data_IF_141460671718
#
_entry.id   IF_141460671718
#
_cell.length_a   1.000
_cell.length_b   1.000
_cell.length_c   1.000
_cell.angle_alpha   90.00
_cell.angle_beta   90.00
_cell.angle_gamma   90.00
#
_symmetry.space_group_name_H-M   'P 1'
#
loop_
_entity.id
_entity.type
_entity.pdbx_description
1 polymer ?
#
# COMPACT_ATOMS: atom_id res chain seq x y z
N UNK A 1 10.48 -0.88 18.72
CA UNK A 1 11.21 -1.55 19.54
C UNK A 1 10.85 -3.07 20.06
N UNK A 2 12.20 -4.65 19.90
CA UNK A 2 11.36 -5.58 19.86
C UNK A 2 11.45 -5.47 21.35
N UNK A 3 10.31 -6.36 21.96
CA UNK A 3 10.20 -6.41 23.49
C UNK A 3 11.41 -7.06 23.82
N UNK A 4 11.95 -8.05 23.66
CA UNK A 4 12.92 -8.68 24.56
C UNK A 4 14.29 -8.11 24.13
N UNK A 5 14.57 -6.93 23.60
CA UNK A 5 15.68 -6.18 24.00
C UNK A 5 15.77 -5.69 24.99
N UNK A 6 14.90 -4.70 25.15
CA UNK A 6 15.06 -3.38 26.12
C UNK A 6 14.54 -4.29 28.04
N UNK A 7 14.49 -6.11 27.95
CA UNK A 7 14.35 -6.44 29.65
C UNK A 7 15.72 -7.02 29.67
N UNK A 8 16.94 -6.81 28.74
CA UNK A 8 18.15 -7.01 29.11
C UNK A 8 18.73 -5.87 30.21
N UNK A 9 19.74 -6.35 31.38
CA UNK A 9 20.11 -5.25 32.25
C UNK A 9 21.12 -4.13 31.71
N UNK A 10 21.62 -4.74 30.77
CA UNK A 10 22.36 -3.71 29.68
C UNK A 10 21.75 -2.72 28.59
N UNK A 11 21.02 -2.66 28.99
CA UNK A 11 20.26 -2.20 27.86
C UNK A 11 20.09 -0.56 28.31
N UNK A 12 20.33 0.08 27.27
CA UNK A 12 20.30 1.76 27.49
C UNK A 12 19.21 2.14 26.77
N UNK A 13 18.84 3.34 27.39
CA UNK A 13 17.03 3.81 27.23
C UNK A 13 17.98 4.68 25.60
N UNK A 14 17.00 5.31 24.56
CA UNK A 14 17.73 5.85 23.43
C UNK A 14 17.64 7.41 24.02
N UNK A 15 18.56 7.67 23.35
CA UNK A 15 18.73 9.27 23.73
C UNK A 15 17.49 9.96 23.37
N UNK A 16 17.21 11.09 23.70
CA UNK A 16 15.94 12.13 24.18
C UNK A 16 16.92 13.59 23.89
N UNK A 17 16.07 14.15 22.76
CA UNK A 17 16.67 15.07 22.57
C UNK A 17 15.56 16.45 22.00
N UNK A 18 15.27 16.31 23.35
CA UNK A 18 14.29 18.02 23.35
C UNK A 18 14.42 19.31 22.36
N UNK A 19 13.91 19.36 21.21
CA UNK A 19 13.39 20.76 19.99
C UNK A 19 12.46 21.23 20.33
N UNK A 20 12.42 22.58 20.24
CA UNK A 20 11.52 23.71 20.05
C UNK A 20 11.42 24.41 18.58
N UNK A 21 10.22 23.97 18.24
CA UNK A 21 10.55 24.81 16.61
C UNK A 21 9.59 25.98 17.17
N UNK A 22 10.06 27.12 16.92
CA UNK A 22 9.20 28.85 17.16
C UNK A 22 9.13 29.60 15.88
N UNK A 23 7.97 29.64 15.20
CA UNK A 23 7.25 30.23 14.54
C UNK A 23 6.58 31.78 14.77
N UNK A 24 6.45 31.78 16.25
CA UNK A 24 5.74 33.37 16.51
C UNK A 24 6.20 34.71 16.07
N UNK A 25 5.54 35.44 16.22
CA UNK A 25 6.04 37.09 15.83
C UNK A 25 7.22 37.69 16.71
N UNK A 26 7.51 37.39 17.88
CA UNK A 26 7.84 37.99 19.13
C UNK A 26 9.28 37.54 19.28
N UNK A 27 10.33 38.16 19.83
CA UNK A 27 11.91 37.35 20.03
C UNK A 27 11.19 36.01 21.44
N UNK A 28 11.85 35.16 20.92
CA UNK A 28 12.07 34.03 21.98
C UNK A 28 12.82 34.52 23.45
N UNK A 29 12.25 34.16 24.65
CA UNK A 29 12.54 34.91 25.59
C UNK A 29 12.44 33.99 26.90
N UNK A 30 12.01 32.78 26.74
CA UNK A 30 12.18 31.64 27.58
C UNK A 30 13.31 31.10 27.53
N UNK A 31 13.58 30.67 28.85
CA UNK A 31 15.15 29.65 28.89
C UNK A 31 14.92 28.61 28.68
N UNK A 32 15.97 28.13 28.42
CA UNK A 32 16.29 26.73 27.48
C UNK A 32 16.73 25.72 28.21
N UNK A 33 16.90 26.02 29.78
CA UNK A 33 17.74 25.10 30.60
C UNK A 33 16.30 24.73 31.39
N UNK A 34 15.81 23.80 31.86
CA UNK A 34 14.66 23.26 32.37
C UNK A 34 15.42 23.82 34.03
N UNK A 35 16.02 24.06 34.15
CA UNK A 35 16.33 24.27 35.60
C UNK A 35 16.57 25.66 35.74
N UNK A 36 16.84 26.43 34.92
CA UNK A 36 16.46 27.96 35.05
C UNK A 36 14.98 28.37 35.54
N UNK A 37 13.59 27.52 35.02
CA UNK A 37 12.76 27.22 35.47
C UNK A 37 11.96 27.29 36.54
N UNK A 38 13.22 26.37 37.42
CA UNK A 38 12.37 25.79 38.27
C UNK A 38 13.17 26.58 39.86
N UNK A 39 12.13 27.16 40.71
CA UNK A 39 12.00 27.31 42.04
C UNK A 39 12.51 26.70 42.97
N UNK A 40 13.64 26.72 43.96
CA UNK A 40 14.47 26.52 44.76
C UNK A 40 15.18 25.43 44.00
N UNK A 41 15.74 24.71 42.97
CA UNK A 41 16.50 23.69 42.43
C UNK A 41 17.57 23.43 43.49
N UNK A 42 18.49 24.52 43.67
CA UNK A 42 19.27 24.32 43.94
C UNK A 42 19.80 23.85 45.76
N UNK A 43 18.36 23.52 46.29
CA UNK A 43 18.29 22.83 47.51
C UNK A 43 18.23 21.40 47.12
N UNK A 44 18.20 21.05 46.26
CA UNK A 44 17.61 19.15 45.71
C UNK A 44 18.90 19.00 45.22
N UNK A 45 20.16 19.85 44.19
CA UNK A 45 21.35 19.40 43.97
C UNK A 45 21.04 18.39 42.94
N UNK A 46 21.78 17.37 42.66
CA UNK A 46 21.53 16.18 41.89
C UNK A 46 19.91 15.19 41.79
N UNK A 47 19.30 15.82 42.85
CA UNK A 47 18.18 15.41 42.39
C UNK A 47 17.19 16.02 41.61
N UNK A 48 17.20 17.29 41.19
CA UNK A 48 16.70 17.62 40.65
C UNK A 48 17.10 17.83 39.13
N UNK A 49 15.74 17.66 38.40
CA UNK A 49 15.71 17.20 36.31
C UNK A 49 16.04 18.12 35.90
N UNK A 50 17.18 18.35 35.29
CA UNK A 50 17.24 19.67 34.61
C UNK A 50 17.65 18.63 32.97
N UNK A 51 17.22 19.39 31.76
CA UNK A 51 17.13 19.38 30.47
C UNK A 51 17.53 20.36 30.06
N UNK A 52 18.50 20.28 28.69
CA UNK A 52 18.03 21.51 27.73
C UNK A 52 17.38 21.12 26.43
N UNK A 53 16.87 22.04 25.77
CA UNK A 53 16.53 21.50 24.49
C UNK A 53 17.10 22.51 23.46
N UNK A 54 17.15 22.07 22.55
CA UNK A 54 17.61 23.08 21.45
C UNK A 54 15.96 23.99 20.53
N UNK A 55 16.42 25.31 21.15
CA UNK A 55 15.73 26.18 20.30
C UNK A 55 16.42 26.34 18.57
N UNK A 56 14.91 26.71 17.89
CA UNK A 56 14.88 26.61 16.35
C UNK A 56 14.01 27.84 16.38
N UNK A 57 14.58 28.89 16.42
CA UNK A 57 13.51 29.89 15.89
C UNK A 57 13.75 30.47 14.73
N UNK A 58 12.36 30.76 13.88
CA UNK A 58 12.53 30.79 12.32
C UNK A 58 13.20 32.11 12.00
N UNK A 59 12.73 32.76 13.40
CA UNK A 59 12.42 34.44 12.60
C UNK A 59 13.96 34.56 13.17
N UNK A 60 14.81 33.88 13.57
CA UNK A 60 16.26 34.53 13.64
C UNK A 60 17.61 34.11 12.49
N UNK A 61 16.86 33.39 11.34
CA UNK A 61 17.63 33.36 10.02
C UNK A 61 17.04 34.43 9.32
N UNK A 62 18.39 34.67 8.79
CA UNK A 62 17.57 35.97 7.41
C UNK A 62 17.30 34.65 6.30
N UNK A 63 16.74 35.37 5.43
CA UNK A 63 16.41 34.65 4.10
C UNK A 63 17.51 34.35 3.71
N UNK A 64 19.02 35.15 3.28
CA UNK A 64 19.86 34.40 2.69
C UNK A 64 20.49 33.25 3.51
N UNK A 65 20.41 33.37 4.49
CA UNK A 65 21.47 32.37 5.52
C UNK A 65 20.32 30.98 5.32
N UNK A 66 18.79 30.80 5.25
CA UNK A 66 18.09 29.70 4.85
C UNK A 66 18.34 29.46 3.48
N UNK A 67 17.99 29.87 2.41
CA UNK A 67 18.41 29.68 0.97
C UNK A 67 19.48 29.42 0.62
N UNK A 68 20.70 29.54 1.37
CA UNK A 68 22.13 28.86 1.81
C UNK A 68 22.00 27.16 1.90
N UNK A 69 21.16 27.33 2.41
CA UNK A 69 20.72 25.61 3.02
C UNK A 69 20.73 24.66 2.36
N UNK A 70 20.30 25.04 1.33
CA UNK A 70 19.37 24.10 0.07
C UNK A 70 19.01 23.07 0.98
N UNK A 71 17.91 22.54 1.49
CA UNK A 71 17.37 21.58 2.38
C UNK A 71 16.17 21.96 2.58
N UNK A 72 15.43 20.67 2.77
CA UNK A 72 13.75 20.78 3.09
C UNK A 72 13.27 21.22 4.27
N UNK A 73 14.04 21.29 5.40
CA UNK A 73 13.64 21.97 6.93
C UNK A 73 14.37 23.51 6.21
N UNK A 74 14.88 23.92 5.78
CA UNK A 74 15.33 25.16 5.70
C UNK A 74 14.32 25.78 4.66
N UNK A 75 13.65 25.41 3.67
CA UNK A 75 13.08 25.67 2.74
C UNK A 75 11.36 25.82 3.59
N UNK A 76 11.19 25.11 4.29
CA UNK A 76 9.98 24.93 5.60
C UNK A 76 10.12 26.05 6.47
N UNK A 77 11.04 26.45 6.92
CA UNK A 77 11.86 27.72 7.77
C UNK A 77 11.37 28.97 7.45
N UNK A 78 12.29 29.06 5.62
CA UNK A 78 11.59 30.28 5.01
C UNK A 78 10.62 30.57 4.94
N UNK A 79 9.35 29.83 4.64
CA UNK A 79 8.18 29.77 4.16
C UNK A 79 7.21 29.94 5.34
N UNK A 80 7.75 29.90 6.45
CA UNK A 80 6.71 29.74 8.02
C UNK A 80 7.22 31.27 8.41
N UNK A 81 8.22 31.78 8.11
CA UNK A 81 8.17 33.49 8.63
C UNK A 81 6.77 33.90 8.23
N UNK A 82 6.53 35.23 9.16
CA UNK A 82 5.46 35.67 8.79
C UNK A 82 5.65 36.69 7.84
N UNK A 83 5.50 36.88 6.68
CA UNK A 83 5.60 37.70 5.45
C UNK A 83 4.51 37.99 5.31
N UNK A 84 4.04 39.18 4.35
CA UNK A 84 2.93 39.09 3.27
C UNK A 84 3.04 38.37 2.20
N UNK A 85 1.99 38.04 1.49
CA UNK A 85 1.57 36.65 0.53
C UNK A 85 2.36 37.18 -0.89
N UNK A 86 2.68 38.68 -1.58
CA UNK A 86 3.68 38.81 -2.46
C UNK A 86 4.89 38.21 -1.63
N UNK A 87 5.69 38.21 -0.70
CA UNK A 87 6.94 37.86 -0.45
C UNK A 87 7.30 36.72 -0.16
N UNK A 88 6.02 36.08 0.25
CA UNK A 88 6.04 34.63 0.46
C UNK A 88 5.82 33.61 -0.42
N UNK A 89 5.21 34.25 -2.03
CA UNK A 89 5.26 33.56 -3.08
C UNK A 89 6.60 33.97 -3.83
N UNK A 90 7.05 35.10 -3.53
CA UNK A 90 8.55 35.08 -4.02
C UNK A 90 10.18 34.21 -3.63
N UNK A 91 9.58 34.25 -2.31
CA UNK A 91 10.10 33.25 -1.55
C UNK A 91 10.01 31.82 -2.58
N UNK A 92 8.88 31.46 -1.88
CA UNK A 92 8.48 30.13 -2.93
C UNK A 92 9.36 29.68 -4.54
N UNK A 93 9.02 30.81 -5.28
CA UNK A 93 9.83 31.07 -6.45
C UNK A 93 11.36 30.68 -6.20
N UNK A 94 11.82 31.26 -5.64
CA UNK A 94 13.45 31.48 -5.12
C UNK A 94 13.77 29.65 -4.97
N UNK A 95 13.22 29.22 -3.82
CA UNK A 95 13.24 28.08 -3.58
C UNK A 95 12.71 27.25 -4.81
N UNK A 96 12.27 27.16 -5.73
CA UNK A 96 12.56 26.33 -7.15
C UNK A 96 12.94 25.24 -7.31
N UNK A 97 14.58 25.71 -7.51
CA UNK A 97 15.70 24.91 -7.58
C UNK A 97 16.28 24.08 -6.19
N UNK A 98 16.06 24.48 -5.38
CA UNK A 98 16.02 23.53 -3.82
C UNK A 98 15.13 22.58 -4.10
N UNK A 99 13.86 22.81 -4.63
CA UNK A 99 12.60 22.04 -4.11
C UNK A 99 13.24 20.67 -5.35
N UNK A 100 13.59 21.00 -6.84
CA UNK A 100 13.39 19.94 -7.14
C UNK A 100 14.96 19.09 -7.08
N UNK A 101 15.88 19.37 -5.92
CA UNK A 101 16.68 18.03 -5.36
C UNK A 101 16.75 17.49 -4.40
N UNK A 102 15.10 17.88 -3.77
CA UNK A 102 14.95 17.03 -3.01
C UNK A 102 14.45 15.63 -3.29
N UNK A 103 14.49 14.54 -2.57
CA UNK A 103 13.93 12.99 -2.65
C UNK A 103 12.54 13.45 -2.27
N UNK A 104 11.82 11.42 -3.00
CA UNK A 104 10.55 11.57 -3.09
C UNK A 104 9.99 12.00 -1.99
N UNK A 105 10.21 11.28 -0.78
CA UNK A 105 10.24 11.26 0.53
C UNK A 105 9.97 12.50 1.06
N UNK A 106 11.21 13.59 0.47
CA UNK A 106 11.22 15.12 1.19
C UNK A 106 10.22 15.58 0.58
N UNK A 107 9.92 15.04 -0.94
CA UNK A 107 8.82 15.92 -1.69
C UNK A 107 7.54 15.95 -1.24
N UNK A 108 7.52 14.34 -0.99
CA UNK A 108 5.70 14.14 -0.44
C UNK A 108 5.57 15.20 0.95
N UNK A 109 6.81 15.03 1.88
CA UNK A 109 6.63 15.63 3.31
C UNK A 109 6.63 17.66 2.85
N UNK A 110 6.87 17.81 2.05
CA UNK A 110 7.01 19.06 1.69
C UNK A 110 5.22 19.47 1.43
N UNK A 111 4.98 18.77 0.13
CA UNK A 111 3.21 18.67 -0.42
C UNK A 111 2.14 18.49 0.83
N UNK A 112 2.51 17.27 2.00
CA UNK A 112 1.72 17.41 2.76
C UNK A 112 1.42 18.64 3.96
N UNK A 113 2.68 19.05 4.27
CA UNK A 113 2.88 20.23 5.07
C UNK A 113 2.30 21.54 4.20
N UNK A 114 2.62 21.55 2.82
CA UNK A 114 2.43 22.63 1.94
C UNK A 114 0.88 22.80 2.18
N UNK A 115 0.15 21.86 1.23
CA UNK A 115 -1.20 21.74 1.65
C UNK A 115 -2.23 22.37 3.10
N UNK A 116 -1.47 21.63 4.16
CA UNK A 116 -2.41 21.65 5.15
C UNK A 116 -1.79 23.44 6.09
N UNK A 117 -0.99 23.78 5.39
CA UNK A 117 0.05 24.76 6.68
C UNK A 117 0.07 25.94 5.75
N UNK A 118 0.59 25.93 4.90
CA UNK A 118 0.67 27.27 3.77
C UNK A 118 -0.06 27.72 3.10
N UNK A 119 -1.11 26.75 2.50
CA UNK A 119 -2.05 26.87 1.91
C UNK A 119 -3.72 27.78 2.87
N UNK A 120 -3.02 28.14 3.90
CA UNK A 120 -4.01 28.52 5.15
C UNK A 120 -3.67 29.35 4.93
N UNK A 121 -3.17 29.82 4.35
CA UNK A 121 -1.94 31.76 4.48
C UNK A 121 -2.47 32.71 3.40
N UNK A 122 -2.52 31.54 2.04
CA UNK A 122 -3.57 32.08 0.83
C UNK A 122 -4.29 32.97 0.92
N UNK A 123 -4.72 33.94 -0.33
CA UNK A 123 -6.06 34.17 -0.71
C UNK A 123 -7.05 33.22 -1.00
N UNK A 124 -8.73 33.70 -1.16
CA UNK A 124 -9.30 32.36 -1.15
C UNK A 124 -9.15 31.86 -2.81
N UNK A 125 -9.03 33.37 -3.60
CA UNK A 125 -9.17 33.23 -4.97
C UNK A 125 -7.90 32.24 -5.65
N UNK A 126 -6.51 32.68 -4.64
CA UNK A 126 -5.48 32.41 -5.29
C UNK A 126 -5.66 30.20 -4.00
N UNK A 127 -5.76 30.10 -3.88
CA UNK A 127 -6.17 28.65 -2.83
C UNK A 127 -6.82 27.97 -3.80
N UNK A 128 -7.70 28.10 -4.60
CA UNK A 128 -8.57 27.66 -5.72
C UNK A 128 -8.08 28.05 -7.09
N UNK A 129 -7.14 28.41 -7.42
CA UNK A 129 -6.10 28.14 -8.01
C UNK A 129 -4.88 27.30 -8.32
N UNK A 130 -4.32 27.39 -6.94
CA UNK A 130 -3.23 26.51 -6.59
C UNK A 130 -4.10 25.15 -6.28
N UNK A 131 -5.03 25.16 -5.63
CA UNK A 131 -5.30 23.67 -5.45
C UNK A 131 -5.61 22.63 -6.53
N UNK A 132 -6.31 23.94 -7.58
CA UNK A 132 -6.12 23.21 -9.07
C UNK A 132 -5.33 22.64 -9.64
N UNK A 133 -4.83 23.92 -9.91
CA UNK A 133 -2.65 23.35 -10.49
C UNK A 133 -2.23 22.24 -9.59
N UNK A 134 -2.36 22.20 -8.01
CA UNK A 134 -1.96 20.77 -6.95
C UNK A 134 -2.97 19.56 -7.88
N UNK A 135 -3.77 19.67 -8.05
CA UNK A 135 -4.84 18.27 -8.35
C UNK A 135 -4.67 18.15 -9.88
N UNK A 136 -4.76 19.28 -10.41
CA UNK A 136 -4.11 18.87 -12.05
C UNK A 136 -2.56 18.38 -12.39
N UNK A 137 -1.32 18.92 -11.16
CA UNK A 137 -0.08 18.29 -11.35
C UNK A 137 0.47 17.09 -10.03
N UNK A 138 -0.73 17.14 -9.33
CA UNK A 138 -0.79 15.55 -8.61
C UNK A 138 -0.92 14.64 -10.03
N UNK A 139 0.44 13.86 -10.07
CA UNK A 139 0.43 12.56 -10.53
C UNK A 139 -0.94 11.92 -9.61
N UNK A 140 -1.84 12.08 -10.26
CA UNK A 140 -2.96 10.64 -9.51
C UNK A 140 -2.14 9.79 -9.53
N UNK A 141 -1.97 9.73 -7.83
CA UNK A 141 -1.26 8.06 -7.47
C UNK A 141 -3.04 7.20 -8.17
N UNK A 142 -2.81 6.73 -9.33
CA UNK A 142 -3.86 6.12 -9.95
C UNK A 142 -3.19 4.74 -9.34
N UNK A 143 -4.65 4.53 -8.57
CA UNK A 143 -4.85 3.44 -7.76
C UNK A 143 -4.13 1.76 -8.63
N UNK A 144 -3.46 1.51 -7.71
CA UNK A 144 -2.74 0.47 -8.80
C UNK A 144 -3.17 -1.28 -8.16
N UNK A 145 -3.82 -1.90 -8.79
CA UNK A 145 -4.29 -3.30 -8.88
C UNK A 145 -3.63 -4.28 -9.36
N UNK A 146 -2.69 -4.92 -8.73
CA UNK A 146 -2.10 -6.43 -9.16
C UNK A 146 -2.89 -7.13 -9.37
N UNK A 147 -2.74 -7.35 -10.79
CA UNK A 147 -3.71 -8.96 -10.41
C UNK A 147 -2.74 -9.87 -11.17
N UNK A 148 -2.49 -11.27 -10.64
CA UNK A 148 -2.25 -11.98 -10.77
C UNK A 148 -3.03 -13.67 -11.35
N UNK A 149 -2.05 -14.49 -12.21
CA UNK A 149 -2.71 -15.55 -13.14
C UNK A 149 -1.77 -16.80 -12.97
N UNK A 150 -2.20 -17.80 -13.16
CA UNK A 150 -0.87 -19.37 -13.68
C UNK A 150 -1.04 -19.02 -14.69
N UNK A 151 0.19 -20.28 -14.85
CA UNK A 151 0.78 -20.49 -16.34
C UNK A 151 -0.01 -21.90 -16.48
N UNK A 152 0.10 -22.12 -17.63
CA UNK A 152 -0.80 -23.72 -17.88
C UNK A 152 -0.15 -25.11 -17.08
N UNK A 153 -0.94 -26.06 -16.44
CA UNK A 153 -0.64 -26.82 -15.77
C UNK A 153 -1.78 -27.96 -15.86
N UNK A 154 -1.08 -29.43 -15.44
CA UNK A 154 -2.05 -30.59 -15.56
C UNK A 154 -1.57 -30.84 -17.04
N UNK A 155 -0.81 -30.97 -17.95
CA UNK A 155 -0.89 -31.45 -19.12
C UNK A 155 -1.90 -30.44 -20.28
N UNK A 156 -2.57 -29.23 -19.29
CA UNK A 156 -3.04 -28.82 -20.64
C UNK A 156 -2.49 -27.12 -21.31
N UNK A 157 -2.54 -26.95 -22.24
CA UNK A 157 -1.54 -26.39 -23.53
C UNK A 157 -2.48 -25.05 -22.25
N UNK A 158 -2.94 -24.66 -21.95
CA UNK A 158 -3.66 -23.08 -21.93
C UNK A 158 -4.38 -22.99 -20.41
N UNK A 159 -4.56 -21.61 -19.62
CA UNK A 159 -4.92 -21.74 -18.70
C UNK A 159 -5.63 -20.54 -18.88
N UNK A 160 -7.29 -20.53 -18.48
CA UNK A 160 -8.21 -19.46 -18.54
C UNK A 160 -7.67 -18.46 -17.51
N UNK A 161 -7.30 -18.63 -16.54
CA UNK A 161 -6.94 -17.67 -15.73
C UNK A 161 -5.62 -16.61 -16.57
N UNK A 162 -4.61 -17.14 -17.25
CA UNK A 162 -3.56 -16.68 -17.95
C UNK A 162 -4.61 -15.52 -19.30
N UNK A 163 -5.12 -16.75 -19.91
CA UNK A 163 -6.20 -16.26 -20.92
C UNK A 163 -7.00 -15.36 -20.61
N UNK A 164 -7.86 -14.86 -19.55
CA UNK A 164 -8.64 -13.72 -18.74
C UNK A 164 -7.62 -12.54 -18.64
N UNK A 165 -6.35 -12.93 -18.08
CA UNK A 165 -5.47 -12.11 -17.81
C UNK A 165 -4.69 -11.06 -18.80
N UNK A 166 -4.58 -11.79 -20.00
CA UNK A 166 -4.17 -11.15 -21.12
C UNK A 166 -4.90 -10.08 -21.61
N UNK A 167 -6.56 -10.52 -21.63
CA UNK A 167 -7.36 -9.98 -22.15
C UNK A 167 -8.25 -8.56 -21.34
N UNK A 168 -7.42 -8.28 -19.94
CA UNK A 168 -7.81 -7.78 -19.38
C UNK A 168 -7.40 -6.38 -19.85
N UNK A 169 -8.17 -4.99 -19.43
CA UNK A 169 -7.82 -3.98 -20.07
C UNK A 169 -6.47 -3.47 -18.98
N UNK A 170 -5.88 -2.08 -19.23
CA UNK A 170 -4.77 -1.87 -18.70
C UNK A 170 -4.79 -0.34 -17.97
N UNK A 171 -6.31 -0.28 -17.96
CA UNK A 171 -6.77 0.89 -17.02
C UNK A 171 -8.58 0.26 -17.11
N UNK A 172 -8.63 0.74 -15.54
CA UNK A 172 -10.21 0.23 -15.36
C UNK A 172 -10.50 0.94 -13.97
N UNK A 173 -11.44 2.16 -14.23
CA UNK A 173 -12.04 3.14 -13.81
C UNK A 173 -10.72 3.65 -13.19
N UNK A 174 -9.90 4.21 -14.01
CA UNK A 174 -8.61 4.96 -13.33
C UNK A 174 -7.38 3.95 -12.79
N UNK A 175 -7.81 2.99 -11.97
CA UNK A 175 -6.80 2.09 -11.68
C UNK A 175 -6.11 1.35 -12.74
N UNK A 176 -4.82 1.40 -12.28
CA UNK A 176 -4.19 0.99 -13.52
C UNK A 176 -3.32 -0.54 -13.03
N UNK A 177 -3.68 -1.46 -14.02
CA UNK A 177 -3.63 -2.90 -14.00
C UNK A 177 -2.52 -3.51 -14.26
N UNK A 178 -1.87 -3.87 -13.24
CA UNK A 178 -0.47 -4.74 -13.36
C UNK A 178 -0.82 -5.72 -13.42
N UNK A 179 -0.44 -6.62 -14.50
CA UNK A 179 -0.35 -8.13 -14.71
C UNK A 179 0.57 -9.46 -14.42
N UNK A 180 0.55 -10.00 -13.87
CA UNK A 180 1.32 -10.95 -13.48
C UNK A 180 0.88 -12.50 -13.54
N UNK A 181 1.88 -12.87 -14.60
CA UNK A 181 1.82 -14.52 -14.57
C UNK A 181 3.01 -15.33 -13.18
N UNK A 182 1.94 -16.14 -12.86
CA UNK A 182 2.96 -16.67 -11.81
C UNK A 182 2.79 -18.30 -11.76
N UNK A 183 3.44 -18.62 -11.73
CA UNK A 183 4.27 -20.76 -12.25
C UNK A 183 3.13 -21.35 -11.37
N UNK A 184 2.44 -22.62 -11.79
CA UNK A 184 1.52 -23.45 -10.95
C UNK A 184 2.83 -23.96 -9.94
N UNK A 185 3.32 -23.24 -9.24
CA UNK A 185 4.48 -23.77 -8.45
C UNK A 185 3.96 -23.79 -7.35
N UNK A 186 3.81 -24.37 -6.02
CA UNK A 186 4.42 -24.64 -4.33
C UNK A 186 5.62 -23.33 -4.32
N UNK A 187 5.65 -22.47 -3.36
CA UNK A 187 6.35 -21.44 -2.88
C UNK A 187 6.68 -20.22 -3.78
N UNK A 188 6.91 -20.69 -5.09
CA UNK A 188 8.00 -19.93 -6.20
C UNK A 188 6.47 -18.64 -6.61
N UNK A 189 5.39 -19.17 -6.93
CA UNK A 189 4.19 -18.29 -7.01
C UNK A 189 4.06 -17.56 -5.91
N UNK A 190 3.84 -17.41 -4.87
CA UNK A 190 4.28 -16.62 -3.89
C UNK A 190 5.16 -15.99 -3.58
N UNK A 191 6.53 -16.25 -3.89
CA UNK A 191 7.81 -15.53 -4.21
C UNK A 191 7.71 -14.21 -5.23
N UNK A 192 7.37 -14.83 -6.03
CA UNK A 192 7.05 -13.88 -7.54
C UNK A 192 5.86 -12.82 -7.20
N UNK A 193 4.72 -12.97 -6.60
CA UNK A 193 3.92 -12.50 -5.82
C UNK A 193 4.48 -11.24 -5.13
N UNK A 194 5.30 -11.83 -3.91
CA UNK A 194 5.53 -10.53 -3.41
C UNK A 194 6.81 -10.04 -3.78
N UNK A 195 7.82 -10.29 -4.51
CA UNK A 195 8.40 -9.13 -5.43
C UNK A 195 8.07 -8.43 -6.50
N UNK A 196 6.70 -9.08 -6.96
CA UNK A 196 6.37 -7.87 -7.35
C UNK A 196 5.42 -6.72 -6.54
N UNK A 197 4.81 -7.05 -5.71
CA UNK A 197 4.24 -6.21 -4.41
C UNK A 197 5.22 -4.99 -3.72
N UNK A 198 6.37 -5.53 -3.85
CA UNK A 198 7.63 -4.90 -3.65
C UNK A 198 7.46 -3.91 -4.15
N UNK A 199 8.12 -4.31 -5.66
CA UNK A 199 8.29 -3.49 -6.78
C UNK A 199 7.39 -2.17 -7.49
N UNK A 200 5.81 -2.66 -7.36
CA UNK A 200 4.52 -1.53 -7.53
C UNK A 200 3.93 -1.21 -6.55
N UNK A 201 4.36 -1.50 -5.38
CA UNK A 201 3.47 -1.43 -4.08
C UNK A 201 1.96 -0.88 -4.23
N UNK A 202 0.54 -1.85 -4.80
CA UNK A 202 0.09 -1.73 -4.94
C UNK A 202 -1.19 -1.85 -4.33
N UNK A 203 -2.58 -1.18 -4.11
CA UNK A 203 -3.55 -0.90 -3.39
C UNK A 203 -4.42 -1.91 -3.03
N UNK A 204 -4.38 -2.76 -4.48
CA UNK A 204 -4.69 -3.89 -4.05
C UNK A 204 -4.04 -5.11 -5.29
N UNK A 205 -4.46 -6.29 -4.55
CA UNK A 205 -3.74 -7.94 -5.21
C UNK A 205 -5.25 -8.46 -5.24
N UNK A 206 -5.02 -9.25 -6.93
CA UNK A 206 -6.52 -10.10 -6.85
C UNK A 206 -5.95 -11.17 -7.79
N UNK A 207 -5.69 -12.38 -7.44
CA UNK A 207 -5.31 -13.29 -7.99
C UNK A 207 -6.28 -14.44 -9.04
N UNK A 208 -6.19 -14.54 -9.59
CA UNK A 208 -6.84 -15.22 -10.28
C UNK A 208 -6.77 -16.64 -10.49
N UNK A 209 -7.36 -18.17 -10.62
CA UNK A 209 -7.23 -19.20 -10.29
C UNK A 209 -8.29 -20.26 -11.83
N UNK A 210 -7.86 -21.34 -12.08
CA UNK A 210 -8.54 -22.30 -12.73
C UNK A 210 -8.95 -23.20 -11.76
N UNK A 211 -11.05 -23.32 -11.70
CA UNK A 211 -11.35 -24.08 -10.79
C UNK A 211 -12.42 -25.25 -11.74
N UNK A 212 -11.66 -25.88 -12.39
CA UNK A 212 -12.21 -27.51 -13.22
C UNK A 212 -13.37 -28.29 -12.43
N UNK A 213 -14.68 -28.10 -13.25
CA UNK A 213 -15.67 -28.47 -12.78
C UNK A 213 -16.45 -27.21 -12.06
N UNK A 214 -16.39 -26.11 -11.75
CA UNK A 214 -17.30 -25.45 -11.07
C UNK A 214 -17.76 -24.92 -12.55
N UNK A 215 -19.17 -24.22 -12.38
CA UNK A 215 -19.86 -23.67 -13.54
C UNK A 215 -20.30 -22.07 -13.48
N UNK A 216 -19.34 -21.65 -12.30
CA UNK A 216 -19.56 -19.92 -12.28
C UNK A 216 -18.27 -19.55 -11.56
N UNK A 217 -18.43 -18.47 -11.52
CA UNK A 217 -17.32 -16.96 -11.18
C UNK A 217 -16.93 -17.47 -9.35
N UNK A 218 -16.35 -18.14 -9.01
CA UNK A 218 -16.27 -18.28 -7.58
C UNK A 218 -15.58 -17.53 -6.71
N UNK A 219 -15.72 -16.17 -6.03
CA UNK A 219 -14.92 -15.43 -5.39
C UNK A 219 -14.91 -16.17 -4.02
N UNK A 220 -13.50 -16.16 -4.07
CA UNK A 220 -12.96 -16.70 -2.59
C UNK A 220 -13.03 -16.24 -0.98
N UNK A 221 -13.41 -16.07 -0.04
CA UNK A 221 -13.89 -15.92 0.98
C UNK A 221 -12.83 -15.90 2.11
N UNK A 222 -11.69 -17.25 2.16
CA UNK A 222 -10.57 -17.65 2.81
C UNK A 222 -9.68 -18.25 2.41
N UNK A 223 -8.54 -18.38 2.77
CA UNK A 223 -7.70 -19.29 1.97
C UNK A 223 -6.56 -19.76 4.27
N UNK A 224 -6.77 -21.12 3.52
CA UNK A 224 -6.30 -21.96 4.92
C UNK A 224 -5.08 -22.24 4.89
N UNK A 225 -3.91 -22.36 5.79
CA UNK A 225 -3.18 -22.60 6.32
C UNK A 225 -2.35 -24.22 6.15
N UNK A 226 -2.82 -24.47 5.12
CA UNK A 226 -2.41 -25.98 4.63
C UNK A 226 -2.22 -26.41 3.20
N UNK A 227 -0.92 -26.86 2.80
CA UNK A 227 -0.32 -27.40 1.46
C UNK A 227 -1.15 -28.87 1.73
N UNK A 228 -1.65 -29.47 0.70
CA UNK A 228 -2.53 -30.94 0.88
C UNK A 228 -2.86 -31.05 -0.67
N UNK A 229 -1.38 -31.46 -1.38
CA UNK A 229 -1.21 -31.89 -2.91
C UNK A 229 -1.62 -33.25 -3.66
N UNK A 230 -2.97 -33.05 -4.14
CA UNK A 230 -3.63 -34.32 -4.84
C UNK A 230 -2.06 -34.95 -5.91
N UNK A 231 -1.78 -33.91 -6.35
CA UNK A 231 -0.86 -34.41 -7.67
C UNK A 231 0.47 -33.31 -7.43
N UNK A 232 1.57 -33.31 -8.40
CA UNK A 232 2.32 -32.60 -7.85
C UNK A 232 2.43 -31.51 -8.71
N UNK A 233 3.03 -30.83 -8.84
CA UNK A 233 2.91 -29.15 -9.33
C UNK A 233 4.21 -28.83 -10.84
N UNK A 234 4.38 -27.91 -11.25
CA UNK A 234 4.91 -27.63 -12.58
C UNK A 234 6.16 -27.77 -12.21
N UNK A 235 6.84 -27.71 -11.18
CA UNK A 235 7.97 -28.22 -10.62
C UNK A 235 8.29 -29.68 -9.79
N UNK A 236 7.38 -30.31 -9.83
CA UNK A 236 7.59 -31.54 -9.23
C UNK A 236 7.46 -31.66 -7.50
N UNK A 237 6.89 -30.68 -7.03
CA UNK A 237 6.25 -30.39 -5.87
C UNK A 237 4.99 -31.37 -5.48
N UNK A 238 5.07 -32.03 -4.22
CA UNK A 238 3.80 -32.51 -3.64
C UNK A 238 3.71 -32.59 -2.19
N UNK A 239 3.75 -31.32 -1.59
CA UNK A 239 3.14 -31.08 -0.09
C UNK A 239 2.20 -31.62 0.28
N UNK A 240 1.89 -32.47 1.73
CA UNK A 240 1.09 -33.00 1.60
C UNK A 240 0.70 -33.17 3.56
N UNK A 241 -0.07 -32.63 4.13
CA UNK A 241 -0.79 -31.96 5.48
C UNK A 241 0.43 -30.72 5.79
N UNK A 242 1.48 -30.28 5.17
CA UNK A 242 2.67 -29.25 5.29
C UNK A 242 1.59 -27.97 5.97
N UNK A 243 1.91 -27.39 6.70
CA UNK A 243 1.30 -25.88 7.07
C UNK A 243 2.31 -24.81 5.41
N UNK A 244 1.43 -23.80 5.50
CA UNK A 244 2.10 -22.98 4.88
C UNK A 244 3.17 -21.94 5.06
N UNK A 245 2.43 -21.86 6.73
CA UNK A 245 3.38 -20.92 7.20
C UNK A 245 3.23 -21.60 8.89
N UNK A 246 3.97 -22.22 9.64
CA UNK A 246 3.97 -22.58 10.38
C UNK A 246 3.58 -21.91 11.87
N UNK A 247 3.89 -20.56 11.89
CA UNK A 247 4.14 -19.58 12.75
C UNK A 247 2.52 -18.62 12.36
N UNK A 248 1.83 -18.90 11.32
CA UNK A 248 0.87 -17.96 10.73
C UNK A 248 -0.16 -18.48 11.38
N UNK A 249 -1.56 -17.76 11.26
CA UNK A 249 -2.86 -18.39 11.79
C UNK A 249 -3.10 -19.25 11.18
N UNK A 250 -4.67 -20.03 11.39
CA UNK A 250 -4.79 -20.99 10.56
C UNK A 250 -5.68 -20.69 9.45
N UNK A 251 -6.12 -19.41 9.05
CA UNK A 251 -6.82 -18.98 8.39
C UNK A 251 -6.65 -17.16 7.69
N UNK A 252 -6.37 -16.92 6.95
CA UNK A 252 -7.15 -15.53 6.43
C UNK A 252 -8.28 -15.04 5.53
N UNK A 253 -9.02 -14.39 5.93
CA UNK A 253 -10.11 -13.98 5.27
C UNK A 253 -9.63 -12.69 4.39
N UNK A 254 -10.53 -12.94 2.73
CA UNK A 254 -9.76 -12.32 2.07
C UNK A 254 -10.68 -10.42 2.51
N UNK A 255 -10.20 -9.52 2.00
CA UNK A 255 -10.21 -8.44 2.24
C UNK A 255 -10.70 -7.18 1.92
N UNK A 256 -11.02 -7.99 -0.34
CA UNK A 256 -11.54 -7.12 -0.74
C UNK A 256 -12.92 -7.40 -0.91
N UNK A 257 -13.94 -6.60 -1.38
CA UNK A 257 -15.21 -6.75 -1.15
C UNK A 257 -16.41 -7.94 -2.00
N UNK A 258 -16.23 -8.79 -0.91
CA UNK A 258 -16.56 -10.45 -1.22
C UNK A 258 -17.70 -10.46 -2.16
N UNK A 259 -18.65 -9.87 -1.47
CA UNK A 259 -20.28 -9.80 -1.91
C UNK A 259 -20.59 -8.85 -2.75
N UNK A 260 -19.97 -7.72 -2.83
CA UNK A 260 -20.56 -6.60 -3.73
C UNK A 260 -19.67 -6.97 -5.05
N UNK A 261 -18.65 -7.42 -5.03
CA UNK A 261 -18.14 -8.47 -6.07
C UNK A 261 -19.44 -9.84 -7.03
N UNK A 262 -19.26 -10.61 -6.54
CA UNK A 262 -20.71 -11.67 -6.49
C UNK A 262 -21.91 -11.01 -7.22
N UNK A 263 -22.28 -9.73 -6.61
CA UNK A 263 -23.66 -9.55 -6.55
C UNK A 263 -23.38 -8.40 -7.93
N UNK A 264 -22.89 -7.76 -8.04
CA UNK A 264 -22.15 -6.85 -9.62
C UNK A 264 -21.73 -7.90 -10.69
N UNK A 265 -21.33 -9.13 -10.20
CA UNK A 265 -20.96 -10.16 -11.23
C UNK A 265 -22.47 -10.91 -11.80
N UNK A 266 -23.47 -11.15 -11.41
CA UNK A 266 -24.56 -11.49 -11.46
C UNK A 266 -25.31 -10.49 -12.44
N UNK A 267 -25.40 -9.42 -12.28
CA UNK A 267 -25.82 -8.03 -12.79
C UNK A 267 -25.92 -7.98 -13.90
N UNK A 268 -24.57 -8.43 -14.73
CA UNK A 268 -23.61 -8.54 -15.78
C UNK A 268 -24.98 -9.95 -16.37
N UNK A 269 -25.67 -10.70 -15.70
CA UNK A 269 -26.02 -11.88 -16.15
C UNK A 269 -24.90 -13.12 -16.10
N UNK A 270 -24.16 -12.83 -15.86
CA UNK A 270 -22.86 -14.27 -15.37
C UNK A 270 -22.85 -14.71 -13.92
N UNK A 271 -22.94 -16.55 -13.99
CA UNK A 271 -23.33 -16.87 -12.60
C UNK A 271 -22.12 -16.71 -11.82
N UNK A 272 -22.27 -16.31 -10.44
CA UNK A 272 -21.63 -16.44 -9.70
C UNK A 272 -21.61 -16.25 -7.83
N UNK A 273 -20.61 -17.18 -7.43
CA UNK A 273 -21.25 -17.41 -5.72
C UNK A 273 -19.92 -16.72 -5.15
N UNK A 274 -20.13 -17.14 -3.72
CA UNK A 274 -18.97 -16.88 -2.72
C UNK A 274 -18.17 -18.36 -2.55
N UNK A 275 -17.27 -18.48 -2.60
CA UNK A 275 -16.90 -20.03 -2.38
C UNK A 275 -15.56 -19.41 -0.89
N UNK A 276 -16.28 -21.20 0.00
CA UNK A 276 -15.22 -20.81 1.24
C UNK A 276 -14.57 -22.01 1.41
N UNK A 277 -13.61 -22.53 0.10
CA UNK A 277 -12.90 -23.01 -0.03
C UNK A 277 -11.93 -22.70 -1.37
N UNK A 278 -10.61 -22.17 -1.17
CA UNK A 278 -9.80 -22.20 -2.20
C UNK A 278 -9.32 -23.38 -2.80
N UNK A 279 -9.47 -24.40 -2.24
CA UNK A 279 -8.68 -25.89 -2.19
C UNK A 279 -7.63 -26.16 -1.16
N UNK A 280 -6.72 -26.97 -1.32
CA UNK A 280 -5.47 -27.15 -1.15
C UNK A 280 -4.22 -27.22 -1.66
N UNK A 281 -4.64 -26.73 -2.55
CA UNK A 281 -3.50 -26.61 -3.90
C UNK A 281 -2.69 -25.27 -4.00
N UNK A 282 -2.16 -24.59 -5.31
CA UNK A 282 -1.24 -23.77 -5.44
C UNK A 282 -1.97 -22.83 -5.33
N UNK A 283 -3.70 -22.29 -5.58
CA UNK A 283 -4.34 -21.18 -5.22
C UNK A 283 -4.43 -20.81 -4.03
N UNK A 284 -5.01 -21.93 -3.47
CA UNK A 284 -5.03 -21.64 -1.80
C UNK A 284 -3.94 -21.04 -1.26
N UNK A 285 -2.62 -21.90 -1.76
CA UNK A 285 -1.39 -21.25 -1.34
C UNK A 285 -1.04 -20.30 -1.50
N UNK A 286 -1.01 -19.65 -2.78
CA UNK A 286 -0.78 -17.80 -3.25
C UNK A 286 -1.73 -16.82 -2.41
N UNK A 287 -3.07 -17.73 -2.15
CA UNK A 287 -3.95 -16.61 -1.80
C UNK A 287 -3.43 -16.40 -0.28
N UNK A 288 -3.29 -17.83 0.54
CA UNK A 288 -2.62 -17.32 1.85
C UNK A 288 -1.21 -16.71 1.64
N UNK A 289 -0.48 -16.70 1.46
CA UNK A 289 0.75 -16.09 0.83
C UNK A 289 1.04 -15.30 0.96
N UNK A 290 -0.09 -14.47 0.24
CA UNK A 290 -0.87 -13.00 0.00
C UNK A 290 -0.98 -12.44 0.96
N UNK A 291 -1.81 -12.85 1.28
CA UNK A 291 -2.64 -12.27 2.64
C UNK A 291 -2.21 -12.44 3.88
N UNK A 292 -0.87 -13.23 4.18
CA UNK A 292 0.09 -13.78 5.27
C UNK A 292 0.92 -12.62 5.39
N UNK A 293 1.40 -12.36 4.40
CA UNK A 293 2.74 -11.14 4.28
C UNK A 293 2.22 -9.83 4.38
N UNK A 294 0.84 -9.45 3.53
CA UNK A 294 0.45 -8.10 3.73
C UNK A 294 -0.09 -7.78 5.51
N UNK A 295 -0.63 -9.31 6.07
CA UNK A 295 -0.61 -8.67 7.19
C UNK A 295 0.57 -9.04 8.69
N UNK A 296 1.34 -9.30 7.80
CA UNK A 296 3.20 -9.50 9.22
C UNK A 296 3.53 -8.32 9.12
N UNK A 297 3.52 -7.32 7.50
CA UNK A 297 4.18 -6.70 7.48
C UNK A 297 3.44 -5.02 7.21
N UNK A 298 2.37 -5.40 7.67
CA UNK A 298 1.21 -4.37 8.45
C UNK A 298 0.87 -3.56 7.41
N UNK A 299 0.67 -3.93 5.65
CA UNK A 299 0.64 -3.33 4.56
C UNK A 299 -1.50 -2.75 4.19
N UNK A 300 -0.92 -1.63 4.22
CA UNK A 300 -2.43 -1.23 3.62
C UNK A 300 -3.30 -1.67 2.00
N UNK A 301 -3.09 -2.61 2.13
CA UNK A 301 -3.28 -3.87 0.67
C UNK A 301 -4.19 -4.66 1.19
N UNK A 302 -5.30 -4.44 0.04
CA UNK A 302 -6.51 -5.08 -0.28
C UNK A 302 -6.33 -6.93 -0.80
N UNK A 303 -6.35 -7.88 -0.15
CA UNK A 303 -6.38 -8.67 -1.45
C UNK A 303 -7.15 -9.99 -1.09
N UNK A 304 -7.73 -10.46 -2.71
CA UNK A 304 -8.75 -12.06 -2.76
C UNK A 304 -8.18 -12.85 -3.85
N UNK A 305 -9.09 -14.07 -4.26
CA UNK A 305 -8.57 -15.11 -5.21
C UNK A 305 -10.22 -14.74 -5.54
N UNK A 306 -10.05 -15.38 -6.73
CA UNK A 306 -11.45 -15.30 -7.88
C UNK A 306 -10.48 -16.82 -8.40
N UNK A 307 -11.76 -17.88 -8.14
CA UNK A 307 -11.88 -19.43 -9.29
C UNK A 307 -12.61 -19.00 -10.20
N UNK A 308 -12.14 -19.30 -11.66
CA UNK A 308 -13.47 -19.27 -12.75
C UNK A 308 -13.28 -20.72 -13.28
N UNK A 309 -14.02 -20.43 -13.91
CA UNK A 309 -14.34 -21.97 -14.76
C UNK A 309 -13.35 -22.80 -15.87
N UNK A 310 -13.57 -24.32 -16.73
CA UNK A 310 -12.91 -24.24 -17.67
C UNK A 310 -13.65 -22.92 -18.46
N UNK A 311 -11.96 -23.16 -19.85
CA UNK A 311 -12.57 -22.68 -21.36
C UNK A 311 -13.43 -23.60 -21.92
N UNK A 312 -14.12 -23.52 -23.01
CA UNK A 312 -14.81 -24.51 -24.05
C UNK A 312 -13.81 -25.44 -24.46
N UNK A 313 -12.87 -24.36 -24.97
CA UNK A 313 -12.02 -25.70 -25.51
C UNK A 313 -11.11 -26.70 -24.78
N UNK A 314 -11.32 -26.74 -23.55
CA UNK A 314 -10.58 -27.62 -22.20
C UNK A 314 -11.76 -28.48 -21.75
N UNK A 315 -12.95 -28.90 -22.55
CA UNK A 315 -14.13 -29.56 -22.15
C UNK A 315 -14.55 -30.68 -23.46
N UNK A 316 -14.10 -30.39 -24.20
CA UNK A 316 -14.46 -30.88 -25.59
C UNK A 316 -14.82 -32.36 -25.42
N UNK A 317 -13.59 -33.40 -24.73
CA UNK A 317 -13.75 -34.78 -24.90
C UNK A 317 -13.98 -34.97 -22.91
N UNK A 318 -14.30 -34.25 -22.26
CA UNK A 318 -14.99 -34.12 -21.03
C UNK A 318 -16.49 -34.29 -20.66
N UNK A 319 -17.13 -35.00 -20.74
CA UNK A 319 -18.54 -34.86 -20.54
C UNK A 319 -19.23 -34.73 -19.32
N UNK A 320 -20.01 -33.61 -19.72
CA UNK A 320 -20.78 -33.29 -18.42
C UNK A 320 -19.85 -31.81 -17.26
N UNK A 321 -19.22 -31.71 -17.97
CA UNK A 321 -18.02 -30.92 -17.16
C UNK A 321 -18.61 -29.23 -17.96
N UNK A 322 -18.81 -28.60 -16.63
CA UNK A 322 -18.85 -26.81 -17.02
C UNK A 322 -18.03 -26.53 -17.95
N UNK A 323 -18.12 -25.20 -18.03
CA UNK A 323 -17.14 -24.20 -18.79
C UNK A 323 -18.27 -22.76 -18.94
N UNK A 324 -17.10 -22.06 -19.26
CA UNK A 324 -17.81 -20.38 -19.20
C UNK A 324 -16.96 -19.52 -20.51
N UNK A 325 -17.46 -18.81 -20.82
CA UNK A 325 -16.74 -18.11 -22.58
C UNK A 325 -15.66 -17.46 -22.14
N UNK A 326 -14.24 -16.85 -22.64
CA UNK A 326 -13.27 -16.35 -22.36
C UNK A 326 -14.09 -14.66 -22.02
N UNK A 327 -14.79 -14.56 -23.00
CA UNK A 327 -15.55 -13.18 -23.12
C UNK A 327 -16.28 -12.75 -21.39
N UNK A 328 -16.88 -13.79 -20.96
CA UNK A 328 -17.84 -13.55 -19.53
C UNK A 328 -16.73 -13.90 -18.22
N UNK A 329 -15.56 -14.26 -18.81
CA UNK A 329 -14.76 -14.65 -17.42
C UNK A 329 -13.89 -13.10 -17.56
N UNK A 330 -13.62 -12.68 -18.40
CA UNK A 330 -12.92 -11.42 -18.54
C UNK A 330 -13.61 -10.59 -18.23
N UNK A 331 -15.43 -9.87 -18.93
CA UNK A 331 -16.46 -9.11 -18.21
C UNK A 331 -16.50 -9.06 -16.37
N UNK A 332 -16.63 -10.64 -15.98
CA UNK A 332 -16.66 -10.70 -14.49
C UNK A 332 -15.21 -10.11 -14.08
N UNK A 333 -13.82 -10.34 -14.47
CA UNK A 333 -13.16 -10.12 -13.54
C UNK A 333 -12.79 -8.23 -13.91
N UNK A 334 -13.47 -7.99 -14.62
CA UNK A 334 -13.24 -6.86 -15.05
C UNK A 334 -14.05 -5.51 -14.06
N UNK A 335 -15.37 -6.72 -14.13
CA UNK A 335 -16.48 -6.23 -12.92
C UNK A 335 -15.94 -5.85 -11.56
N UNK A 336 -15.62 -7.30 -11.71
CA UNK A 336 -14.75 -7.23 -9.43
C UNK A 336 -13.70 -6.09 -9.43
N UNK A 337 -13.20 -5.90 -10.54
CA UNK A 337 -12.37 -4.87 -10.50
C UNK A 337 -12.85 -3.53 -10.38
N UNK A 338 -13.53 -3.27 -11.01
CA UNK A 338 -14.49 -1.82 -10.55
C UNK A 338 -14.90 -2.01 -9.34
N UNK A 339 -16.07 -3.08 -8.85
CA UNK A 339 -16.30 -3.30 -7.36
C UNK A 339 -14.86 -2.86 -6.26
N UNK A 340 -14.15 -3.51 -6.61
CA UNK A 340 -12.35 -3.08 -5.96
C UNK A 340 -12.32 -1.66 -6.13
N UNK A 341 -11.85 -1.02 -6.87
CA UNK A 341 -11.96 0.45 -7.45
C UNK A 341 -12.66 1.71 -6.38
N UNK A 342 -14.20 1.03 -6.27
CA UNK A 342 -15.18 1.86 -5.61
C UNK A 342 -15.28 1.77 -4.30
N UNK A 343 -15.03 0.46 -3.97
CA UNK A 343 -14.81 0.24 -2.41
C UNK A 343 -13.54 0.82 -1.80
N UNK A 344 -12.52 1.27 -2.71
CA UNK A 344 -11.55 1.93 -2.16
C UNK A 344 -11.45 3.94 -1.95
N UNK A 345 -11.96 4.19 -3.15
CA UNK A 345 -12.39 5.79 -3.15
C UNK A 345 -13.27 5.68 -2.28
#
# INVERSE_FOLDING_TARGET
>A
MPKKESRRKDFELPVIVPIVLYNGSRKWTAKTSYKEILNSCETFGGCAVDFKYILIDVNRYTKEELLRLENLIASVCLLEQKVEFEEMMTRLRELSNTLKKLDEDEILLFKAWFKKILMARMPEEERKNIERIIDENEEVETMKILVTAFDPFGGESVNPSYEVLKNLKDNIEGAEIIKLQVPTAFYVSVEKAIEKIKEVNPDAVLSIGQAGGRYDISVERVAINIDDARIPDNMGQQPIDIPIDPEGPPAYFATIPIKEIVEAIKKENIPASVSNSAGTYVCNHLMYGILNYIHKNKLNIKAGFIHIPYLPEQVLEKPNTPYMSLSDMVKAIETAIKVIVKAMA
#
